data_IF_752445628348
#
_entry.id   IF_752445628348
#
_cell.length_a   1.000
_cell.length_b   1.000
_cell.length_c   1.000
_cell.angle_alpha   90.00
_cell.angle_beta   90.00
_cell.angle_gamma   90.00
#
_symmetry.space_group_name_H-M   'P 1'
#
loop_
_entity.id
_entity.type
_entity.pdbx_description
1 polymer ?
#
# COMPACT_ATOMS: atom_id res chain seq x y z
N UNK A 1 -21.64 -0.01 -39.26
CA UNK A 1 -21.53 -1.26 -38.31
C UNK A 1 -20.21 -1.71 -38.44
N UNK A 2 -19.58 -1.46 -37.08
CA UNK A 2 -18.67 -2.95 -36.84
C UNK A 2 -17.75 -3.40 -37.00
N UNK A 3 -16.89 -3.24 -36.74
CA UNK A 3 -15.51 -4.04 -36.03
C UNK A 3 -14.58 -3.98 -35.55
N UNK A 4 -13.79 -2.64 -35.11
CA UNK A 4 -12.68 -2.41 -34.46
C UNK A 4 -12.11 -2.46 -33.30
N UNK A 5 -12.25 -3.31 -32.35
CA UNK A 5 -11.31 -3.04 -30.84
C UNK A 5 -10.90 -4.39 -30.88
N UNK A 6 -9.32 -3.79 -30.83
CA UNK A 6 -7.96 -4.59 -30.90
C UNK A 6 -8.08 -5.93 -29.94
N UNK A 7 -7.67 -6.90 -29.75
CA UNK A 7 -7.33 -8.09 -28.92
C UNK A 7 -6.41 -7.75 -28.08
N UNK A 8 -7.29 -7.47 -27.02
CA UNK A 8 -7.14 -7.32 -25.82
C UNK A 8 -6.09 -8.67 -25.08
N UNK A 9 -4.88 -8.95 -25.41
CA UNK A 9 -4.10 -9.97 -24.52
C UNK A 9 -4.85 -10.56 -23.52
N UNK A 10 -5.28 -11.53 -23.52
CA UNK A 10 -5.87 -12.20 -22.41
C UNK A 10 -4.45 -12.45 -21.38
N UNK A 11 -3.89 -11.61 -20.57
CA UNK A 11 -2.91 -11.67 -19.43
C UNK A 11 -3.56 -13.32 -18.89
N UNK A 12 -2.99 -14.44 -18.59
CA UNK A 12 -3.73 -15.29 -17.60
C UNK A 12 -3.55 -14.75 -16.28
N UNK A 13 -4.44 -15.81 -15.16
CA UNK A 13 -4.24 -14.70 -13.84
C UNK A 13 -3.09 -15.31 -13.68
N UNK A 14 -2.97 -13.73 -12.51
CA UNK A 14 -1.34 -13.29 -12.23
C UNK A 14 -1.28 -15.13 -11.31
N UNK A 15 -0.29 -15.68 -11.80
CA UNK A 15 0.51 -16.66 -10.72
C UNK A 15 0.67 -16.14 -9.43
N UNK A 16 -0.66 -17.11 -8.21
CA UNK A 16 -0.44 -16.86 -7.15
C UNK A 16 0.83 -17.41 -6.77
N UNK A 17 2.04 -16.18 -6.66
CA UNK A 17 3.04 -16.07 -5.96
C UNK A 17 2.80 -15.91 -4.37
N UNK A 18 2.61 -17.78 -3.81
CA UNK A 18 2.46 -17.83 -2.37
C UNK A 18 3.05 -16.92 -1.65
N UNK A 19 3.20 -16.30 -0.92
CA UNK A 19 3.34 -15.10 -0.11
C UNK A 19 4.40 -15.27 0.34
N UNK A 20 5.68 -15.81 0.06
CA UNK A 20 6.74 -16.45 0.98
C UNK A 20 8.30 -15.18 1.50
N UNK A 21 8.03 -14.04 0.50
CA UNK A 21 9.01 -12.99 0.96
C UNK A 21 8.20 -11.81 0.53
N UNK A 22 7.65 -11.15 1.62
CA UNK A 22 7.17 -10.06 0.72
C UNK A 22 8.30 -8.56 1.98
N UNK A 23 8.88 -8.26 1.01
CA UNK A 23 9.56 -7.33 1.79
C UNK A 23 8.89 -5.65 2.45
N UNK A 24 9.11 -4.72 3.30
CA UNK A 24 8.77 -3.81 3.71
C UNK A 24 8.60 -2.50 2.20
N UNK A 25 9.60 -3.03 1.58
CA UNK A 25 9.89 -2.02 0.03
C UNK A 25 8.95 -2.73 -0.99
N UNK A 26 8.64 -3.75 -0.97
CA UNK A 26 7.58 -4.57 -1.59
C UNK A 26 5.95 -3.62 -1.46
N UNK A 27 5.75 -3.70 0.08
CA UNK A 27 4.42 -3.73 1.03
C UNK A 27 4.48 -1.62 -0.11
N UNK A 28 5.55 -1.17 0.42
CA UNK A 28 5.47 0.49 -0.60
C UNK A 28 5.37 0.40 -1.55
N UNK A 29 5.86 -0.42 -2.62
CA UNK A 29 5.78 -0.41 -4.14
C UNK A 29 4.41 -0.61 -4.33
N UNK A 30 3.89 -1.84 -4.06
CA UNK A 30 2.27 -2.18 -4.10
C UNK A 30 1.19 -1.15 -3.90
N UNK A 31 1.38 -0.57 -2.44
CA UNK A 31 0.63 0.44 -1.87
C UNK A 31 0.53 1.59 -3.03
N UNK A 32 2.07 2.32 -3.39
CA UNK A 32 2.11 3.68 -4.52
C UNK A 32 1.59 3.01 -6.14
N UNK A 33 1.36 1.66 -6.43
CA UNK A 33 0.95 1.24 -7.42
C UNK A 33 -0.58 1.22 -7.37
N UNK A 34 -1.43 0.81 -5.92
CA UNK A 34 -3.02 1.39 -5.69
C UNK A 34 -3.00 2.84 -6.47
N UNK A 35 -2.44 3.68 -5.75
CA UNK A 35 -2.57 4.93 -4.90
C UNK A 35 -2.23 5.55 -6.72
N UNK A 36 -1.88 4.94 -7.64
CA UNK A 36 -1.48 5.61 -8.95
C UNK A 36 -2.78 5.23 -9.46
N UNK A 37 -3.37 3.91 -9.45
CA UNK A 37 -4.10 3.41 -9.74
C UNK A 37 -5.65 4.14 -9.43
N UNK A 38 -5.83 4.81 -8.22
CA UNK A 38 -6.91 5.37 -7.49
C UNK A 38 -6.68 6.83 -8.39
N UNK A 39 -5.88 7.71 -8.35
CA UNK A 39 -5.38 8.87 -8.96
C UNK A 39 -5.64 8.95 -10.17
N UNK A 40 -5.63 7.91 -11.08
CA UNK A 40 -6.20 7.61 -12.67
C UNK A 40 -7.99 7.46 -12.53
N UNK A 41 -8.52 7.51 -11.77
CA UNK A 41 -9.88 7.72 -11.66
C UNK A 41 -10.21 6.42 -11.46
N UNK A 42 -9.55 5.09 -11.26
CA UNK A 42 -10.36 4.07 -10.30
C UNK A 42 -10.67 4.08 -9.39
N UNK A 43 -12.24 3.30 -9.32
CA UNK A 43 -12.57 3.24 -7.65
C UNK A 43 -11.30 2.60 -6.97
N UNK A 44 -11.34 2.60 -5.62
CA UNK A 44 -10.56 1.61 -5.08
C UNK A 44 -10.35 0.15 -4.87
N UNK A 45 -11.86 -0.46 -5.35
CA UNK A 45 -12.18 -1.79 -5.17
C UNK A 45 -11.36 -2.50 -7.31
N UNK A 46 -11.48 -1.40 -8.28
CA UNK A 46 -10.70 -1.14 -9.41
C UNK A 46 -9.68 -1.13 -8.94
N UNK A 47 -9.06 -0.32 -8.62
CA UNK A 47 -7.55 -0.46 -8.07
C UNK A 47 -6.77 -1.85 -7.65
N UNK A 48 -7.14 -2.02 -6.89
CA UNK A 48 -6.55 -3.03 -6.07
C UNK A 48 -6.79 -4.30 -6.92
N UNK A 49 -7.88 -4.35 -7.71
CA UNK A 49 -8.28 -5.51 -8.68
C UNK A 49 -6.89 -5.00 -9.80
N UNK A 50 -6.87 -4.27 -10.19
CA UNK A 50 -5.69 -3.86 -11.37
C UNK A 50 -4.19 -4.64 -10.99
N UNK A 51 -4.01 -3.78 -9.63
CA UNK A 51 -2.37 -3.98 -9.34
C UNK A 51 -2.50 -5.58 -8.83
N UNK A 52 -3.72 -6.12 -8.58
CA UNK A 52 -3.56 -7.85 -8.24
C UNK A 52 -3.71 -7.93 -6.81
N UNK A 53 -3.87 -6.96 -5.73
CA UNK A 53 -3.76 -6.97 -4.45
C UNK A 53 -5.05 -6.95 -3.79
N UNK A 54 -5.13 -7.86 -2.67
CA UNK A 54 -6.21 -7.42 -1.61
C UNK A 54 -6.33 -6.67 -0.85
N UNK A 55 -7.44 -5.87 -0.82
CA UNK A 55 -7.89 -4.22 0.01
C UNK A 55 -6.49 -4.79 1.80
N UNK A 56 -7.28 -5.94 2.14
CA UNK A 56 -6.59 -5.90 3.75
C UNK A 56 -5.01 -6.46 3.30
N UNK A 57 -4.58 -7.06 2.52
CA UNK A 57 -3.11 -6.89 2.64
C UNK A 57 -2.66 -5.36 2.56
N UNK A 58 -3.24 -4.31 1.83
CA UNK A 58 -3.00 -2.76 1.67
C UNK A 58 -3.16 -1.95 2.81
N UNK A 59 -4.16 -2.44 3.70
CA UNK A 59 -4.54 -2.34 4.75
C UNK A 59 -3.72 -2.09 6.11
N UNK A 60 -2.90 -3.68 6.12
CA UNK A 60 -2.41 -4.17 6.82
C UNK A 60 -1.10 -3.60 7.13
N UNK A 61 -0.87 -3.26 5.97
CA UNK A 61 0.69 -3.36 5.35
C UNK A 61 0.85 -1.25 5.14
N UNK A 62 -0.33 -0.76 5.55
CA UNK A 62 -0.48 0.88 5.10
C UNK A 62 0.55 1.82 6.11
N UNK A 63 1.04 1.13 7.30
CA UNK A 63 1.43 1.73 8.18
C UNK A 63 3.19 1.96 7.45
N UNK A 64 3.39 1.50 6.76
CA UNK A 64 4.70 1.14 6.59
C UNK A 64 4.92 2.42 5.09
N UNK A 65 4.37 2.51 4.17
CA UNK A 65 3.95 3.21 3.26
C UNK A 65 3.40 4.88 3.67
N UNK A 66 2.66 4.76 4.96
CA UNK A 66 2.64 6.04 5.28
C UNK A 66 3.77 6.71 6.54
N UNK A 67 4.40 5.82 6.86
CA UNK A 67 5.48 6.43 7.88
C UNK A 67 6.61 6.68 7.16
N UNK A 68 7.11 5.89 5.49
CA UNK A 68 7.70 6.33 4.41
C UNK A 68 7.13 7.59 4.17
N UNK A 69 6.24 8.12 3.33
CA UNK A 69 5.44 9.21 2.86
C UNK A 69 6.00 10.29 4.03
N UNK A 70 5.61 10.10 5.31
CA UNK A 70 5.46 11.68 5.98
C UNK A 70 7.12 11.77 6.96
N UNK A 71 7.70 10.42 6.93
CA UNK A 71 9.41 10.61 7.67
C UNK A 71 10.14 9.74 6.95
N UNK A 72 10.86 9.69 6.30
CA UNK A 72 11.62 8.65 5.52
C UNK A 72 12.68 8.71 6.28
N UNK A 73 13.46 9.39 7.43
CA UNK A 73 14.32 9.22 8.13
C UNK A 73 13.78 8.41 9.38
N UNK A 74 12.65 8.27 9.68
CA UNK A 74 12.42 7.66 10.93
C UNK A 74 12.11 6.23 10.59
N UNK A 75 11.24 6.10 9.10
CA UNK A 75 11.20 4.48 8.35
C UNK A 75 12.36 4.36 7.99
N UNK A 76 13.69 4.78 7.81
CA UNK A 76 15.01 3.77 7.75
C UNK A 76 15.55 3.40 9.26
N UNK A 77 15.19 4.22 10.13
CA UNK A 77 15.91 3.60 11.37
C UNK A 77 15.06 2.61 11.82
N UNK A 78 13.67 2.51 11.67
CA UNK A 78 12.95 1.50 12.25
C UNK A 78 13.11 0.15 11.16
N UNK A 79 13.11 0.42 9.74
CA UNK A 79 13.96 -0.79 9.10
C UNK A 79 14.99 -1.32 9.40
N UNK A 80 16.49 -0.43 9.98
CA UNK A 80 17.43 -0.86 10.09
C UNK A 80 17.42 -1.93 11.53
N UNK A 81 16.31 -1.86 12.19
CA UNK A 81 15.83 -2.77 13.57
C UNK A 81 15.08 -3.80 12.81
N UNK A 82 14.81 -4.12 12.04
CA UNK A 82 14.16 -5.52 11.81
C UNK A 82 15.01 -6.24 11.40
N UNK A 83 14.37 -7.36 12.34
CA UNK A 83 15.47 -8.65 12.74
C UNK A 83 14.91 -9.72 10.71
N UNK A 84 15.46 -10.98 11.43
CA UNK A 84 15.25 -11.85 9.83
C UNK A 84 14.16 -12.44 10.80
N UNK A 85 13.02 -12.89 9.58
CA UNK A 85 11.95 -13.90 10.56
C UNK A 85 10.87 -12.96 11.07
N UNK A 86 10.98 -11.33 11.44
CA UNK A 86 10.00 -10.96 11.68
C UNK A 86 9.00 -10.62 10.45
N UNK A 87 7.93 -10.01 10.85
CA UNK A 87 6.48 -10.61 9.63
C UNK A 87 6.53 -9.32 9.69
N UNK A 88 5.82 -8.93 8.42
CA UNK A 88 5.60 -7.51 7.37
C UNK A 88 4.10 -6.70 8.51
N UNK A 89 3.57 -7.44 9.18
CA UNK A 89 2.41 -7.16 9.99
C UNK A 89 2.87 -6.13 11.07
N UNK A 90 3.96 -6.81 11.71
CA UNK A 90 4.58 -6.72 13.13
C UNK A 90 5.44 -5.55 12.85
N UNK A 91 5.94 -5.01 11.17
CA UNK A 91 7.00 -3.93 11.31
C UNK A 91 6.03 -2.84 10.80
N UNK A 92 4.33 -2.92 10.53
CA UNK A 92 3.59 -2.40 9.95
C UNK A 92 3.34 -1.19 11.32
N UNK A 93 2.99 -2.47 12.30
CA UNK A 93 2.36 -1.73 13.85
C UNK A 93 3.52 -1.10 14.01
N UNK A 94 4.91 -1.82 14.24
CA UNK A 94 5.46 -0.51 14.54
C UNK A 94 5.91 1.04 13.74
N UNK A 95 5.80 1.33 12.87
CA UNK A 95 5.52 2.14 11.68
C UNK A 95 4.43 3.06 12.10
N UNK A 96 3.26 2.16 12.46
CA UNK A 96 1.93 3.43 12.93
C UNK A 96 2.19 3.96 14.51
N UNK A 97 2.77 3.00 15.51
CA UNK A 97 3.74 3.64 16.50
C UNK A 97 4.30 4.44 16.64
N UNK A 98 5.43 4.51 15.52
CA UNK A 98 6.12 5.80 15.40
C UNK A 98 5.33 7.01 15.01
N UNK A 99 4.28 6.59 13.87
CA UNK A 99 4.15 7.82 13.47
C UNK A 99 2.81 8.66 14.58
N UNK A 100 2.55 8.07 15.62
CA UNK A 100 1.86 8.09 16.95
C UNK A 100 3.01 8.95 17.96
N UNK A 101 4.07 8.53 17.95
CA UNK A 101 4.59 8.52 18.94
C UNK A 101 5.65 10.18 18.55
N UNK A 102 5.38 9.93 17.10
CA UNK A 102 6.46 11.57 16.11
C UNK A 102 5.17 12.37 15.86
N UNK A 103 3.91 12.36 16.75
CA UNK A 103 2.93 13.31 16.42
C UNK A 103 2.46 13.41 14.70
N UNK A 104 2.63 12.49 13.60
CA UNK A 104 2.63 12.80 12.61
C UNK A 104 1.06 12.46 11.90
N UNK A 105 0.26 12.47 12.42
CA UNK A 105 -1.16 11.81 12.76
C UNK A 105 -1.57 12.65 11.22
N UNK A 106 -1.49 14.26 11.70
CA UNK A 106 -2.04 15.23 10.90
C UNK A 106 -1.78 15.44 9.86
N UNK A 107 0.09 15.02 9.41
CA UNK A 107 0.47 15.04 8.16
C UNK A 107 -0.03 13.55 7.35
N UNK A 108 0.17 12.78 7.75
CA UNK A 108 -0.46 11.08 7.38
C UNK A 108 -2.29 11.91 6.44
N UNK A 109 -3.25 12.43 7.39
CA UNK A 109 -4.41 13.20 7.44
C UNK A 109 -4.12 14.00 5.78
N UNK A 110 -3.48 14.49 6.09
CA UNK A 110 -3.17 15.49 5.08
C UNK A 110 -2.80 14.97 3.86
N UNK A 111 -2.30 14.48 3.59
CA UNK A 111 -1.69 13.41 2.81
C UNK A 111 -2.74 12.32 1.92
N UNK A 112 -4.08 11.53 2.89
CA UNK A 112 -4.72 11.38 2.35
C UNK A 112 -6.10 12.43 1.49
N UNK A 113 -5.60 13.15 2.55
CA UNK A 113 -7.05 13.91 1.57
C UNK A 113 -6.60 15.26 0.53
N UNK A 114 -5.18 15.01 0.00
CA UNK A 114 -4.63 15.30 -1.24
C UNK A 114 -4.22 14.29 -1.85
N UNK A 115 -4.79 13.22 -1.88
CA UNK A 115 -3.91 11.93 -2.66
C UNK A 115 -2.60 11.76 -2.82
N UNK A 116 -2.09 11.87 -2.04
CA UNK A 116 -0.60 11.42 -1.93
C UNK A 116 -0.59 10.12 -0.89
N UNK A 117 -1.56 9.82 -0.48
CA UNK A 117 -1.85 8.76 0.43
C UNK A 117 -3.34 8.02 -0.14
N UNK A 118 -3.40 6.82 0.30
CA UNK A 118 -4.76 6.39 0.38
C UNK A 118 -5.58 6.47 1.64
N UNK A 119 -6.98 7.00 1.50
CA UNK A 119 -7.77 7.06 2.48
C UNK A 119 -8.59 5.84 2.55
N UNK A 120 -7.62 4.17 3.35
CA UNK A 120 -8.10 3.59 3.65
C UNK A 120 -8.79 2.94 5.06
N UNK A 121 -9.91 2.93 5.08
CA UNK A 121 -11.12 3.33 5.98
C UNK A 121 -10.79 2.01 6.49
N UNK A 122 -10.61 1.62 7.80
CA UNK A 122 -11.16 0.43 8.25
C UNK A 122 -12.74 0.40 8.25
N UNK A 123 -13.05 -0.38 8.40
CA UNK A 123 -14.57 -0.10 7.86
C UNK A 123 -15.52 0.19 9.14
N UNK A 124 -16.00 1.03 8.57
CA UNK A 124 -17.36 1.85 9.88
C UNK A 124 -17.80 1.11 11.04
N UNK A 125 -17.60 1.17 12.06
CA UNK A 125 -17.78 0.97 13.11
C UNK A 125 -18.84 -0.10 13.12
#
# INVERSE_FOLDING_TARGET
MDSWRSKRKRMGPPKRLVSEFLTPEEAITRYKRVLEAVNKGNNKTAAYRAVGVDRKTIADTAGIAELHAVNPGIYQDIRGTLKKGETLLRFSEMCKAAIKDQNLEGKVQDLKTNGGLLSINPKGK
#
